data_IF_261989677156
#
_entry.id   IF_261989677156
#
_cell.length_a   1.000
_cell.length_b   1.000
_cell.length_c   1.000
_cell.angle_alpha   90.00
_cell.angle_beta   90.00
_cell.angle_gamma   90.00
#
_symmetry.space_group_name_H-M   'P 1'
#
loop_
_entity.id
_entity.type
_entity.pdbx_description
1 polymer ?
#
# COMPACT_ATOMS: atom_id res chain seq x y z
N UNK A 1 1.34 14.82 23.42
CA UNK A 1 2.76 14.34 22.75
C UNK A 1 2.82 12.92 24.26
N UNK A 2 3.17 13.25 25.46
CA UNK A 2 3.24 12.20 26.16
C UNK A 2 2.23 11.17 26.69
N UNK A 3 1.30 11.69 26.73
CA UNK A 3 -0.15 11.05 26.70
C UNK A 3 -0.32 10.04 25.49
N UNK A 4 -0.25 10.25 24.56
CA UNK A 4 -0.14 9.42 23.05
C UNK A 4 0.87 8.77 22.41
N UNK A 5 2.38 8.96 22.86
CA UNK A 5 3.84 7.99 23.27
C UNK A 5 3.29 7.14 24.25
N UNK A 6 2.67 6.84 25.19
CA UNK A 6 1.89 6.32 26.36
C UNK A 6 1.24 5.15 25.95
N UNK A 7 0.40 6.20 25.68
CA UNK A 7 -1.44 4.96 24.61
C UNK A 7 -0.58 4.01 23.39
N UNK A 8 0.15 4.57 22.51
CA UNK A 8 0.99 3.85 21.28
C UNK A 8 1.64 2.89 22.03
N UNK A 9 2.87 2.86 23.34
CA UNK A 9 2.83 2.23 23.75
C UNK A 9 2.90 0.84 24.61
N UNK A 10 2.02 1.08 25.00
CA UNK A 10 0.68 0.47 25.67
C UNK A 10 0.01 -0.72 24.92
N UNK A 11 -0.88 0.06 23.21
CA UNK A 11 -0.76 -1.01 22.30
C UNK A 11 -0.29 -1.68 21.42
N UNK A 12 1.31 -0.97 21.40
CA UNK A 12 2.08 -1.94 20.69
C UNK A 12 2.93 -2.74 21.84
N UNK A 13 3.06 -2.87 22.75
CA UNK A 13 3.96 -3.77 24.27
C UNK A 13 2.63 -5.16 24.14
N UNK A 14 1.15 -4.41 23.87
CA UNK A 14 -0.41 -5.45 23.65
C UNK A 14 -0.06 -6.43 22.79
N UNK A 15 0.18 -5.92 21.56
CA UNK A 15 0.10 -6.43 20.11
C UNK A 15 1.09 -7.85 19.95
N UNK A 16 2.31 -7.36 20.43
CA UNK A 16 3.42 -8.41 20.92
C UNK A 16 3.71 -9.34 22.05
N UNK A 17 2.86 -8.84 23.00
CA UNK A 17 2.58 -9.77 24.47
C UNK A 17 2.23 -11.33 24.12
N UNK A 18 2.37 -12.26 24.95
CA UNK A 18 1.91 -13.34 24.90
C UNK A 18 0.47 -13.82 24.46
N UNK A 19 -0.05 -12.51 25.01
CA UNK A 19 -2.00 -12.69 24.57
C UNK A 19 -1.92 -11.99 23.63
N UNK A 20 -1.00 -10.95 22.56
CA UNK A 20 -1.14 -10.24 21.82
C UNK A 20 -1.76 -11.04 20.44
N UNK A 21 -2.08 -10.59 19.37
CA UNK A 21 -2.94 -11.23 17.86
C UNK A 21 -1.38 -11.83 17.37
N UNK A 22 -0.37 -11.02 17.30
CA UNK A 22 1.07 -11.48 16.97
C UNK A 22 1.56 -13.31 17.81
N UNK A 23 1.48 -13.31 18.92
CA UNK A 23 1.27 -14.42 19.45
C UNK A 23 0.44 -15.28 19.13
N UNK A 24 -0.89 -14.82 19.37
CA UNK A 24 -1.92 -15.99 19.53
C UNK A 24 -2.93 -16.12 18.28
N UNK A 25 -2.58 -15.36 17.42
CA UNK A 25 -3.06 -15.47 15.73
C UNK A 25 -4.60 -15.31 16.04
N UNK A 26 -5.29 -14.64 17.10
CA UNK A 26 -6.30 -14.09 17.67
C UNK A 26 -6.76 -12.32 17.20
N UNK A 27 -6.72 -12.60 15.62
CA UNK A 27 -7.22 -11.29 14.71
C UNK A 27 -8.95 -11.08 14.71
N UNK A 28 -8.96 -10.63 16.22
CA UNK A 28 -10.60 -10.68 16.26
C UNK A 28 -10.95 -8.63 16.32
N UNK A 29 -12.06 -8.74 15.95
CA UNK A 29 -12.99 -7.28 15.92
C UNK A 29 -12.23 -6.40 14.95
N UNK A 30 -13.19 -5.82 14.16
CA UNK A 30 -13.30 -4.72 13.60
C UNK A 30 -14.46 -4.14 12.56
N UNK A 31 -15.03 -5.46 12.10
CA UNK A 31 -16.68 -5.14 11.91
C UNK A 31 -17.59 -5.18 12.77
N UNK A 32 -18.25 -4.12 12.62
CA UNK A 32 -19.52 -3.51 13.31
C UNK A 32 -20.54 -4.09 13.06
N UNK A 33 -21.00 -5.03 12.22
CA UNK A 33 -22.54 -5.52 11.61
C UNK A 33 -22.16 -6.81 11.76
N UNK A 34 -21.45 -7.45 13.09
CA UNK A 34 -21.31 -8.59 14.03
C UNK A 34 -22.18 -8.59 15.48
N UNK A 35 -22.64 -9.76 15.42
CA UNK A 35 -22.63 -10.00 16.95
C UNK A 35 -21.71 -9.87 17.84
N UNK A 36 -21.92 -9.44 19.22
CA UNK A 36 -20.78 -9.53 20.53
C UNK A 36 -20.05 -10.68 20.52
N UNK A 37 -18.52 -10.56 19.94
CA UNK A 37 -17.80 -11.86 19.98
C UNK A 37 -17.21 -12.14 21.42
N UNK A 38 -18.03 -12.74 22.71
CA UNK A 38 -16.85 -12.82 23.92
C UNK A 38 -16.20 -13.92 23.76
N UNK A 39 -16.68 -14.50 23.30
CA UNK A 39 -15.42 -15.67 23.33
C UNK A 39 -13.88 -15.54 21.81
N UNK A 40 -14.29 -14.43 21.44
CA UNK A 40 -13.30 -13.77 20.80
C UNK A 40 -13.21 -15.47 18.98
N UNK A 41 -14.29 -15.91 18.63
CA UNK A 41 -13.88 -16.70 17.86
C UNK A 41 -14.33 -15.77 16.24
N UNK A 42 -14.78 -14.75 16.00
CA UNK A 42 -14.80 -14.60 14.72
C UNK A 42 -12.71 -13.34 14.32
N UNK A 43 -12.38 -14.20 13.14
CA UNK A 43 -11.06 -13.53 12.84
C UNK A 43 -11.10 -12.55 11.28
N UNK A 44 -10.51 -12.01 11.40
CA UNK A 44 -10.62 -11.05 9.81
C UNK A 44 -9.37 -10.84 9.19
N UNK A 45 -9.46 -10.60 8.03
CA UNK A 45 -8.16 -10.50 7.25
C UNK A 45 -7.91 -9.03 7.56
N UNK A 46 -8.45 -8.01 7.56
CA UNK A 46 -8.06 -6.83 7.90
C UNK A 46 -6.89 -5.97 8.65
N UNK A 47 -7.03 -6.68 10.31
CA UNK A 47 -6.38 -6.52 11.25
C UNK A 47 -4.37 -6.69 10.89
N UNK A 48 -4.38 -7.95 10.79
CA UNK A 48 -3.71 -8.05 10.48
C UNK A 48 -2.99 -7.92 8.76
N UNK A 49 -3.45 -7.81 8.03
CA UNK A 49 -2.98 -7.12 6.84
C UNK A 49 -2.89 -5.53 7.29
N UNK A 50 -3.70 -4.28 7.38
CA UNK A 50 -3.47 -3.37 8.34
C UNK A 50 -1.99 -3.51 9.14
N UNK A 51 -1.71 -4.43 10.13
CA UNK A 51 -0.57 -4.43 11.19
C UNK A 51 0.59 -4.44 10.10
N UNK A 52 0.75 -5.53 8.72
CA UNK A 52 1.64 -6.09 8.05
C UNK A 52 2.30 -4.95 7.40
N UNK A 53 1.21 -4.00 6.99
CA UNK A 53 1.05 -2.99 6.12
C UNK A 53 2.08 -1.64 6.80
N UNK A 54 1.48 -1.58 8.40
CA UNK A 54 1.94 -0.51 9.04
C UNK A 54 3.91 -1.21 9.22
N UNK A 55 3.83 -2.17 9.65
CA UNK A 55 5.27 -2.98 9.55
C UNK A 55 6.38 -2.73 8.27
N UNK A 56 5.82 -2.94 7.17
CA UNK A 56 6.59 -2.74 5.80
C UNK A 56 6.60 -1.20 5.48
N UNK A 57 6.30 -0.27 6.52
CA UNK A 57 6.44 1.09 6.37
C UNK A 57 7.42 1.60 7.00
N UNK A 58 7.34 0.64 8.78
CA UNK A 58 8.19 1.30 9.78
C UNK A 58 9.34 -0.43 10.11
N UNK A 59 9.75 -0.45 9.01
CA UNK A 59 10.51 -1.77 9.32
C UNK A 59 11.62 -1.90 10.40
N UNK A 60 11.92 -0.84 11.02
CA UNK A 60 12.55 -0.84 12.70
C UNK A 60 12.10 -0.79 13.56
N UNK A 61 10.55 -0.97 13.42
CA UNK A 61 9.63 -1.20 14.69
C UNK A 61 10.04 -2.97 14.70
N UNK A 62 10.36 -3.72 14.08
CA UNK A 62 10.11 -4.88 14.42
C UNK A 62 11.20 -5.90 13.87
N UNK A 63 12.60 -6.22 14.60
CA UNK A 63 13.77 -6.35 14.04
C UNK A 63 13.35 -7.88 13.71
N UNK A 64 12.15 -8.76 13.85
CA UNK A 64 11.91 -10.03 13.05
C UNK A 64 10.69 -9.71 11.66
N UNK A 65 10.90 -8.13 11.34
CA UNK A 65 9.82 -8.08 10.18
C UNK A 65 10.36 -9.65 9.08
N UNK A 66 10.65 -9.78 8.73
CA UNK A 66 11.23 -10.81 7.51
C UNK A 66 10.73 -12.57 7.85
N UNK A 67 10.15 -12.54 9.25
CA UNK A 67 9.24 -14.02 9.46
C UNK A 67 8.02 -13.12 10.28
N UNK A 68 7.47 -11.94 10.74
CA UNK A 68 6.26 -11.09 10.89
C UNK A 68 5.63 -11.00 10.12
N UNK A 69 5.95 -10.25 9.20
CA UNK A 69 5.31 -10.10 7.82
C UNK A 69 4.26 -11.24 6.96
N UNK A 70 5.65 -11.98 6.65
CA UNK A 70 5.34 -13.38 6.02
C UNK A 70 4.25 -14.56 6.45
N UNK A 71 4.42 -14.48 8.32
CA UNK A 71 3.43 -15.21 9.18
C UNK A 71 1.99 -14.55 9.18
N UNK A 72 1.98 -13.33 8.93
CA UNK A 72 0.74 -12.67 8.53
C UNK A 72 0.20 -12.74 7.46
N UNK A 73 0.77 -13.09 6.03
CA UNK A 73 0.18 -12.82 5.02
C UNK A 73 -0.11 -14.23 4.64
N UNK A 74 0.64 -15.67 5.65
CA UNK A 74 -0.13 -16.95 5.17
C UNK A 74 -1.01 -16.72 5.94
N UNK A 75 -1.33 -16.41 7.04
CA UNK A 75 -2.19 -16.44 8.07
C UNK A 75 -3.85 -15.76 7.31
N UNK A 76 -3.40 -14.72 6.77
CA UNK A 76 -4.64 -14.61 5.77
C UNK A 76 -4.89 -15.24 4.77
N UNK A 77 -3.60 -15.66 4.24
CA UNK A 77 -4.23 -16.61 2.59
C UNK A 77 -4.29 -17.86 3.05
N UNK A 78 -4.05 -18.22 4.50
CA UNK A 78 -4.73 -19.46 4.52
C UNK A 78 -5.82 -19.93 4.74
N UNK A 79 -6.25 -18.36 6.26
CA UNK A 79 -7.69 -18.75 6.49
C UNK A 79 -8.87 -18.21 5.56
N UNK A 80 -8.29 -17.13 5.01
CA UNK A 80 -9.16 -16.27 4.20
C UNK A 80 -9.23 -16.85 2.86
N UNK A 81 -8.24 -17.16 1.64
CA UNK A 81 -8.66 -17.61 0.57
C UNK A 81 -9.73 -18.26 0.04
N UNK A 82 -10.19 -17.88 -0.80
CA UNK A 82 -11.23 -18.72 -1.86
C UNK A 82 -10.66 -20.08 -2.65
N UNK A 83 -10.96 -21.40 -2.22
CA UNK A 83 -10.68 -22.15 -3.13
C UNK A 83 -10.90 -22.12 -4.48
N UNK A 84 -10.01 -22.80 -5.52
CA UNK A 84 -9.95 -22.45 -6.61
C UNK A 84 -10.39 -20.50 -7.07
N UNK A 85 -10.02 -19.92 -6.41
CA UNK A 85 -10.13 -18.15 -6.57
C UNK A 85 -8.97 -17.61 -6.12
N UNK A 86 -8.44 -16.27 -6.57
CA UNK A 86 -7.23 -15.84 -5.99
C UNK A 86 -8.32 -14.67 -5.49
N UNK A 87 -9.02 -15.14 -4.37
CA UNK A 87 -9.99 -13.64 -3.51
C UNK A 87 -9.76 -14.10 -1.98
N UNK A 88 -9.94 -13.09 -1.66
CA UNK A 88 -9.83 -13.43 -0.11
C UNK A 88 -11.35 -13.03 0.00
N UNK A 89 -12.01 -14.20 1.55
CA UNK A 89 -12.92 -13.66 2.05
C UNK A 89 -12.85 -12.20 3.35
N UNK A 90 -14.02 -11.83 3.68
CA UNK A 90 -13.87 -10.84 4.77
C UNK A 90 -13.19 -11.06 6.64
N UNK A 91 -13.95 -12.42 6.64
CA UNK A 91 -13.71 -12.66 8.11
C UNK A 91 -14.83 -14.36 8.11
N UNK A 92 -14.64 -15.10 9.10
CA UNK A 92 -15.11 -16.20 9.86
C UNK A 92 -16.44 -16.43 9.67
N UNK A 93 -17.19 -15.19 10.26
CA UNK A 93 -18.50 -15.12 10.03
C UNK A 93 -19.17 -14.31 9.40
N UNK A 94 -18.70 -13.76 7.82
CA UNK A 94 -18.92 -13.51 6.62
C UNK A 94 -17.75 -13.87 5.59
N UNK A 95 -18.30 -15.12 5.45
CA UNK A 95 -16.98 -15.87 4.60
C UNK A 95 -17.12 -15.72 3.12
N UNK A 96 -17.47 -14.97 2.69
CA UNK A 96 -17.69 -14.38 1.41
C UNK A 96 -16.16 -13.94 0.51
N UNK A 97 -15.92 -13.94 -0.40
CA UNK A 97 -14.68 -13.46 -1.13
C UNK A 97 -15.46 -12.06 -1.79
N UNK A 98 -15.01 -10.68 -1.31
CA UNK A 98 -14.74 -9.85 -1.92
C UNK A 98 -13.60 -8.62 -2.45
N UNK A 99 -14.22 -8.09 -2.97
CA UNK A 99 -13.24 -7.43 -4.19
C UNK A 99 -12.18 -6.15 -3.52
N UNK A 100 -12.61 -6.22 -2.54
CA UNK A 100 -12.18 -4.76 -1.30
C UNK A 100 -11.50 -5.44 -0.52
N UNK A 101 -11.53 -6.59 0.19
CA UNK A 101 -10.35 -7.55 0.82
C UNK A 101 -9.32 -7.99 -0.17
N UNK A 102 -9.91 -8.93 -1.33
CA UNK A 102 -8.70 -9.44 -2.44
C UNK A 102 -7.63 -7.96 -2.96
N UNK A 103 -8.77 -6.97 -3.26
CA UNK A 103 -7.44 -6.07 -3.49
C UNK A 103 -6.24 -5.51 -1.90
N UNK A 104 -7.09 -5.37 -0.88
CA UNK A 104 -6.07 -5.16 0.16
C UNK A 104 -4.71 -5.93 0.38
N UNK A 105 -5.10 -7.25 0.46
CA UNK A 105 -4.09 -8.62 0.23
C UNK A 105 -3.20 -8.57 -0.80
N UNK A 106 -3.62 -8.34 -1.74
CA UNK A 106 -2.56 -8.24 -2.96
C UNK A 106 -1.83 -6.87 -2.86
N UNK A 107 -2.17 -5.74 -2.13
CA UNK A 107 -1.50 -4.57 -2.51
C UNK A 107 -0.75 -4.81 -0.70
N UNK A 108 -0.83 -5.38 -0.02
CA UNK A 108 0.60 -5.56 0.99
C UNK A 108 1.45 -6.87 0.62
N UNK A 109 0.95 -7.40 -0.37
CA UNK A 109 1.78 -8.24 -1.50
C UNK A 109 2.93 -7.70 -2.27
N UNK A 110 2.36 -6.71 -2.62
CA UNK A 110 3.07 -6.15 -3.74
C UNK A 110 4.10 -4.98 -2.76
N UNK A 111 3.71 -4.32 -1.46
CA UNK A 111 4.42 -4.04 -0.83
C UNK A 111 5.60 -4.54 -0.20
N UNK A 112 5.29 -5.68 -0.26
CA UNK A 112 6.16 -6.78 0.11
C UNK A 112 7.32 -7.29 -0.50
N UNK A 113 6.57 -7.00 -1.53
CA UNK A 113 7.84 -7.81 -3.09
C UNK A 113 8.45 -6.07 -3.45
N UNK A 114 8.07 -5.02 -2.88
CA UNK A 114 8.94 -3.97 -3.07
C UNK A 114 9.89 -3.54 -1.84
N UNK A 115 9.73 -4.32 -0.73
CA UNK A 115 10.70 -4.30 0.32
C UNK A 115 11.66 -5.50 -0.05
N UNK A 116 11.15 -6.66 -0.10
CA UNK A 116 11.95 -8.35 -0.17
C UNK A 116 12.68 -8.31 -1.79
N UNK A 117 12.50 -7.27 -2.60
CA UNK A 117 12.28 -7.78 -4.02
C UNK A 117 12.39 -9.27 -4.15
N UNK A 118 11.30 -10.04 -3.37
CA UNK A 118 10.85 -11.82 -3.69
C UNK A 118 10.01 -11.79 -4.82
N UNK A 119 10.37 -12.51 -6.39
CA UNK A 119 9.45 -12.98 -7.17
C UNK A 119 8.13 -12.98 -7.60
N UNK A 120 7.94 -14.25 -6.06
CA UNK A 120 6.90 -14.58 -5.65
C UNK A 120 5.77 -13.52 -5.27
N UNK A 121 6.02 -12.30 -4.32
CA UNK A 121 5.29 -11.79 -3.99
C UNK A 121 4.49 -10.77 -4.78
N UNK A 122 5.24 -10.36 -6.08
CA UNK A 122 5.04 -9.25 -7.19
C UNK A 122 3.89 -10.58 -8.10
N UNK A 123 3.96 -11.87 -8.25
CA UNK A 123 3.32 -12.16 -9.08
C UNK A 123 1.68 -12.52 -8.07
N UNK A 124 2.47 -13.01 -6.80
CA UNK A 124 1.15 -12.92 -6.12
C UNK A 124 0.21 -12.01 -5.89
N UNK A 125 0.73 -10.46 -5.93
CA UNK A 125 -0.58 -9.61 -5.99
C UNK A 125 -0.84 -9.35 -7.08
N UNK A 126 -0.74 -9.82 -8.36
CA UNK A 126 -0.60 -9.41 -9.49
C UNK A 126 -1.78 -10.24 -9.80
N UNK A 127 -1.63 -11.72 -9.42
CA UNK A 127 -2.80 -12.86 -9.74
C UNK A 127 -4.35 -11.80 -8.67
N UNK A 128 -4.34 -11.57 -7.78
CA UNK A 128 -5.17 -11.23 -6.69
C UNK A 128 -5.10 -9.95 -7.44
N UNK A 129 -4.68 -8.66 -7.67
CA UNK A 129 -5.21 -7.66 -8.31
C UNK A 129 -6.04 -7.84 -9.60
N UNK A 130 -5.54 -8.46 -10.04
CA UNK A 130 -6.53 -9.30 -11.38
C UNK A 130 -8.05 -10.29 -11.17
N UNK A 131 -8.10 -10.64 -9.92
CA UNK A 131 -9.04 -10.83 -9.82
C UNK A 131 -10.51 -9.62 -9.24
N UNK A 132 -9.65 -8.75 -8.13
CA UNK A 132 -10.17 -7.65 -7.67
C UNK A 132 -11.28 -7.15 -8.61
N UNK A 133 -9.78 -6.62 -10.36
CA UNK A 133 -10.59 -5.88 -11.21
C UNK A 133 -11.59 -6.86 -11.92
N UNK A 134 -12.27 -7.67 -11.84
CA UNK A 134 -13.12 -8.49 -12.08
C UNK A 134 -14.92 -7.81 -10.91
N UNK A 135 -14.34 -7.20 -10.19
CA UNK A 135 -15.46 -7.06 -9.44
C UNK A 135 -15.83 -5.11 -9.31
N UNK A 136 -15.15 -4.69 -10.85
CA UNK A 136 -15.39 -3.35 -11.49
C UNK A 136 -16.00 -3.43 -12.19
N UNK A 137 -17.58 -2.97 -12.24
CA UNK A 137 -18.11 -2.75 -13.42
C UNK A 137 -17.30 -1.48 -14.35
N UNK A 138 -17.73 -1.89 -15.72
CA UNK A 138 -17.17 -0.71 -16.87
C UNK A 138 -17.88 0.65 -16.75
N UNK A 139 -18.85 1.05 -15.74
CA UNK A 139 -19.35 2.18 -15.14
C UNK A 139 -18.94 2.90 -14.04
N UNK A 140 -17.75 2.14 -13.17
CA UNK A 140 -17.29 2.53 -12.06
C UNK A 140 -18.27 1.65 -10.73
N UNK A 141 -18.99 1.11 -10.88
CA UNK A 141 -19.44 0.48 -9.86
C UNK A 141 -18.41 -0.86 -9.18
N UNK A 142 -18.22 -0.55 -8.00
CA UNK A 142 -17.55 -1.96 -7.21
C UNK A 142 -18.41 -2.85 -6.68
N UNK A 143 -18.71 -4.00 -6.80
CA UNK A 143 -19.49 -4.89 -6.48
C UNK A 143 -18.76 -5.61 -4.90
N UNK A 144 -19.52 -5.88 -4.09
CA UNK A 144 -19.22 -6.64 -3.13
C UNK A 144 -18.16 -8.03 -3.46
N UNK A 145 -18.54 -8.90 -4.36
CA UNK A 145 -17.77 -9.99 -4.44
C UNK A 145 -18.18 -10.30 -6.04
N UNK A 146 -17.69 -11.44 -6.53
CA UNK A 146 -17.73 -12.09 -7.53
C UNK A 146 -19.41 -12.85 -7.88
N UNK A 147 -19.95 -12.99 -6.73
CA UNK A 147 -21.19 -13.88 -7.18
C UNK A 147 -22.58 -12.68 -6.16
N UNK A 148 -21.93 -11.32 -5.76
CA UNK A 148 -22.71 -10.68 -4.88
C UNK A 148 -22.42 -9.07 -5.64
N UNK A 149 -23.50 -8.71 -6.70
CA UNK A 149 -23.50 -7.57 -7.42
C UNK A 149 -23.88 -6.59 -6.44
N UNK A 150 -24.50 -6.26 -5.16
CA UNK A 150 -24.83 -5.14 -4.41
C UNK A 150 -23.23 -4.76 -4.46
N UNK A 151 -23.46 -3.05 -3.83
CA UNK A 151 -21.95 -2.06 -3.36
C UNK A 151 -22.26 -1.76 -2.22
N UNK A 152 -21.50 -1.71 -1.26
CA UNK A 152 -21.08 -0.92 -0.53
C UNK A 152 -20.27 0.14 -0.83
N UNK A 153 -20.19 1.45 0.20
CA UNK A 153 -19.65 2.64 -0.21
C UNK A 153 -18.06 2.44 -0.13
N UNK A 154 -17.83 2.18 1.71
CA UNK A 154 -17.20 1.67 2.48
C UNK A 154 -15.69 0.58 1.94
N UNK A 155 -16.50 -0.03 1.17
CA UNK A 155 -15.33 -1.34 0.43
C UNK A 155 -14.99 -1.21 -0.71
N UNK A 156 -15.81 -0.64 -1.74
CA UNK A 156 -16.33 -0.33 -3.17
C UNK A 156 -14.99 1.01 -3.12
N UNK A 157 -15.42 1.88 -2.70
CA UNK A 157 -14.71 3.82 -2.75
C UNK A 157 -14.07 4.45 -1.46
N UNK A 158 -14.33 3.39 -0.32
CA UNK A 158 -13.56 3.89 0.86
C UNK A 158 -12.61 2.71 0.70
N UNK A 159 -12.24 1.68 0.30
CA UNK A 159 -11.01 0.68 0.45
C UNK A 159 -10.55 0.15 -0.58
N UNK A 160 -11.09 -0.30 -1.34
CA UNK A 160 -11.09 -0.98 -2.58
C UNK A 160 -9.88 -0.17 -3.29
N UNK A 161 -9.77 1.02 -3.71
CA UNK A 161 -9.03 1.60 -4.88
C UNK A 161 -8.10 2.14 -4.54
N UNK A 162 -7.78 2.38 -3.29
CA UNK A 162 -6.57 3.10 -2.63
C UNK A 162 -5.27 1.59 -2.38
N UNK A 163 -6.04 0.23 -2.55
CA UNK A 163 -4.87 -0.49 -2.59
C UNK A 163 -4.22 -0.90 -3.77
N UNK A 164 -4.89 -0.91 -5.06
CA UNK A 164 -4.47 -0.21 -6.55
C UNK A 164 -3.37 0.71 -6.25
N UNK A 165 -3.68 1.79 -5.91
CA UNK A 165 -2.50 2.81 -5.70
C UNK A 165 -1.47 2.41 -5.06
N UNK A 166 -1.55 1.52 -4.05
CA UNK A 166 -0.33 1.02 -3.35
C UNK A 166 0.37 0.01 -4.36
N UNK A 167 -0.45 -0.84 -4.83
CA UNK A 167 0.33 -1.70 -5.53
C UNK A 167 0.95 -0.88 -7.20
N UNK A 168 0.01 -0.05 -7.14
CA UNK A 168 1.16 0.97 -8.44
C UNK A 168 2.15 1.32 -7.52
N UNK A 169 2.16 2.17 -6.42
CA UNK A 169 3.37 2.33 -6.25
C UNK A 169 4.77 1.85 -5.67
N UNK A 170 4.47 -0.15 -5.24
CA UNK A 170 4.93 -1.07 -5.03
C UNK A 170 5.35 -1.50 -6.22
N UNK A 171 4.74 -1.75 -7.36
CA UNK A 171 5.37 -1.85 -8.62
C UNK A 171 5.17 -1.03 -10.09
N UNK A 172 6.18 -0.24 -9.50
CA UNK A 172 5.70 1.64 -10.63
C UNK A 172 5.82 0.60 -12.34
N UNK A 173 6.15 -0.53 -12.52
CA UNK A 173 6.20 -1.22 -13.84
C UNK A 173 4.57 -1.53 -14.39
N UNK A 174 4.11 -1.63 -13.65
CA UNK A 174 2.49 -1.72 -13.65
C UNK A 174 1.65 -0.19 -14.10
N UNK A 175 2.41 0.65 -14.11
CA UNK A 175 1.99 2.19 -14.54
C UNK A 175 2.25 2.66 -16.43
N UNK A 176 1.45 1.59 -16.85
CA UNK A 176 1.72 1.81 -18.27
C UNK A 176 1.43 3.86 -18.84
N UNK A 177 0.63 4.41 -18.59
CA UNK A 177 0.13 5.65 -18.78
C UNK A 177 0.37 6.63 -18.80
N UNK A 178 1.92 6.65 -18.84
CA UNK A 178 2.99 7.55 -18.90
C UNK A 178 3.64 8.33 -17.50
N UNK A 179 3.72 9.42 -17.49
CA UNK A 179 4.47 10.11 -16.12
C UNK A 179 3.38 10.42 -15.20
N UNK A 180 3.78 9.64 -14.02
CA UNK A 180 2.51 10.53 -12.79
C UNK A 180 3.38 9.80 -11.43
N UNK A 181 3.05 10.62 -10.59
CA UNK A 181 3.22 10.86 -9.37
C UNK A 181 2.62 9.52 -8.71
N UNK A 182 3.57 8.51 -8.13
CA UNK A 182 2.85 7.50 -7.36
C UNK A 182 2.84 7.34 -5.72
N UNK A 183 3.85 8.21 -4.95
CA UNK A 183 3.48 8.45 -3.70
C UNK A 183 4.37 9.57 -3.47
N UNK A 184 3.89 10.50 -2.38
CA UNK A 184 4.34 10.95 -1.52
C UNK A 184 4.63 10.76 -0.04
N UNK A 185 5.88 11.42 0.59
CA UNK A 185 5.77 11.01 2.27
C UNK A 185 5.03 12.59 3.09
N UNK A 186 4.40 13.43 2.01
CA UNK A 186 3.82 14.69 2.32
C UNK A 186 2.23 14.81 1.24
N UNK A 187 1.15 15.76 2.03
CA UNK A 187 0.36 16.31 1.06
C UNK A 187 0.47 16.70 -0.05
N UNK A 188 0.35 16.13 -1.47
CA UNK A 188 0.52 16.82 -2.53
C UNK A 188 -0.85 17.94 -2.95
N UNK A 189 -0.77 19.22 -3.03
CA UNK A 189 -1.46 20.19 -3.20
C UNK A 189 -1.68 20.49 -4.35
N UNK A 190 -1.08 20.17 -5.28
CA UNK A 190 -1.09 20.11 -6.50
C UNK A 190 -0.77 19.91 -7.49
N UNK A 191 -0.71 18.86 -8.67
CA UNK A 191 0.08 18.70 -9.53
C UNK A 191 -0.42 18.79 -11.16
N UNK A 192 0.78 19.07 -11.70
CA UNK A 192 0.32 19.41 -13.64
C UNK A 192 1.23 18.78 -14.53
N UNK A 193 1.02 17.76 -15.14
CA UNK A 193 1.82 17.11 -16.19
C UNK A 193 1.35 17.98 -17.52
N UNK A 194 2.51 18.25 -18.18
CA UNK A 194 2.70 18.73 -19.39
C UNK A 194 3.80 17.81 -20.58
N UNK A 195 3.39 17.88 -22.05
CA UNK A 195 4.57 17.18 -22.74
C UNK A 195 5.88 17.52 -22.41
N UNK A 196 6.25 18.65 -21.40
CA UNK A 196 7.98 19.44 -21.47
C UNK A 196 8.49 18.72 -19.94
N UNK A 197 7.29 18.81 -19.02
CA UNK A 197 7.52 18.86 -17.44
C UNK A 197 6.06 18.09 -16.67
N UNK A 198 7.07 17.71 -15.47
CA UNK A 198 5.77 17.42 -14.62
C UNK A 198 6.17 18.17 -13.13
N UNK A 199 5.13 19.27 -12.54
CA UNK A 199 5.33 20.31 -11.54
C UNK A 199 4.38 20.05 -10.45
N UNK A 200 4.84 19.90 -9.26
CA UNK A 200 3.89 19.45 -8.14
C UNK A 200 4.24 20.40 -7.16
N UNK A 201 3.06 20.59 -5.80
CA UNK A 201 3.28 21.36 -4.75
C UNK A 201 3.52 20.14 -3.57
N UNK A 202 4.39 20.23 -2.69
CA UNK A 202 3.87 19.51 -1.32
C UNK A 202 3.63 20.52 -0.05
N UNK A 203 2.48 19.75 0.82
CA UNK A 203 2.24 21.27 1.69
C UNK A 203 3.53 20.70 2.91
N UNK A 204 4.43 20.26 2.92
CA UNK A 204 5.58 20.10 3.71
C UNK A 204 6.71 20.65 2.71
N UNK A 205 7.89 21.24 3.49
CA UNK A 205 9.05 21.36 3.07
C UNK A 205 10.17 20.06 3.22
N UNK A 206 9.89 19.46 3.71
CA UNK A 206 10.67 18.25 3.59
C UNK A 206 9.80 16.84 3.12
N UNK A 207 10.36 16.52 1.93
CA UNK A 207 9.27 15.08 1.46
C UNK A 207 9.86 14.41 0.94
N UNK A 208 9.42 13.05 0.79
CA UNK A 208 10.28 12.21 -0.71
C UNK A 208 8.91 12.01 -1.61
N UNK A 209 9.44 11.70 -2.52
CA UNK A 209 8.24 11.06 -3.70
C UNK A 209 8.54 10.39 -4.54
N UNK A 210 7.74 9.44 -5.05
CA UNK A 210 8.54 9.03 -6.29
C UNK A 210 7.41 8.79 -7.07
N UNK A 211 8.07 8.83 -8.84
CA UNK A 211 7.13 9.13 -9.94
C UNK A 211 7.83 7.50 -11.10
N UNK A 212 6.71 7.43 -11.65
CA UNK A 212 7.14 6.96 -12.66
C UNK A 212 7.13 7.66 -13.64
N UNK A 213 8.17 7.35 -15.04
CA UNK A 213 8.66 8.21 -16.19
C UNK A 213 8.62 7.77 -17.18
N UNK A 214 8.58 8.33 -18.68
CA UNK A 214 8.62 7.53 -19.54
C UNK A 214 9.87 7.48 -19.75
N UNK A 215 10.57 8.44 -19.07
CA UNK A 215 12.64 8.99 -19.52
C UNK A 215 12.83 9.43 -18.67
N UNK A 216 14.56 9.49 -18.57
CA UNK A 216 15.01 9.67 -17.39
C UNK A 216 14.91 11.52 -17.31
N UNK A 217 14.71 12.32 -16.24
CA UNK A 217 14.91 13.48 -16.67
C UNK A 217 16.06 14.23 -16.72
N UNK A 218 15.97 15.32 -17.05
CA UNK A 218 16.93 16.62 -17.96
C UNK A 218 17.51 17.01 -16.80
N UNK A 219 16.31 17.30 -15.35
CA UNK A 219 16.59 18.49 -14.42
C UNK A 219 15.30 17.91 -13.63
N UNK A 220 16.13 18.22 -12.42
CA UNK A 220 14.80 18.38 -11.16
C UNK A 220 15.37 20.03 -10.04
N UNK A 221 13.92 20.60 -10.08
CA UNK A 221 14.52 21.39 -9.55
C UNK A 221 13.37 22.04 -8.22
N UNK A 222 14.30 22.63 -6.71
CA UNK A 222 13.37 22.67 -5.69
C UNK A 222 13.02 23.97 -5.91
N UNK A 223 12.05 24.57 -5.74
CA UNK A 223 11.69 25.93 -5.37
C UNK A 223 12.99 27.01 -6.24
N UNK A 224 12.79 26.46 -7.52
CA UNK A 224 14.12 26.95 -8.73
C UNK A 224 15.41 26.56 -8.56
N UNK A 225 15.84 25.78 -7.91
CA UNK A 225 17.00 25.57 -7.36
C UNK A 225 17.30 24.23 -7.89
N UNK A 226 18.32 23.85 -8.82
CA UNK A 226 18.63 22.60 -9.36
C UNK A 226 18.87 21.57 -8.48
N UNK A 227 18.57 20.63 -8.25
CA UNK A 227 19.46 19.32 -7.70
C UNK A 227 19.99 18.65 -8.01
N UNK A 228 20.99 17.84 -7.60
CA UNK A 228 21.80 16.63 -8.04
C UNK A 228 21.39 15.15 -7.99
N UNK A 229 21.46 14.51 -8.70
CA UNK A 229 21.27 13.11 -9.50
C UNK A 229 22.55 12.40 -7.91
N UNK A 230 21.88 11.50 -7.39
CA UNK A 230 22.14 10.60 -6.45
C UNK A 230 22.62 8.95 -6.62
N UNK A 231 23.28 8.56 -5.98
CA UNK A 231 23.41 7.35 -6.35
C UNK A 231 22.38 5.98 -5.65
N UNK A 232 21.92 6.92 -4.71
CA UNK A 232 20.87 6.19 -3.80
C UNK A 232 19.50 6.51 -3.85
N UNK A 233 18.39 6.25 -3.45
CA UNK A 233 17.19 6.62 -3.36
C UNK A 233 16.65 7.20 -2.11
N UNK A 234 17.82 7.40 -0.77
CA UNK A 234 17.60 8.01 0.26
C UNK A 234 18.18 9.04 0.45
N UNK A 235 19.13 9.17 -0.11
CA UNK A 235 20.29 10.28 0.05
C UNK A 235 19.37 11.42 -0.92
N UNK A 236 19.56 12.92 -0.05
CA UNK A 236 18.83 14.24 -0.54
C UNK A 236 18.92 14.74 -2.06
N UNK A 237 18.08 14.48 -2.72
CA UNK A 237 18.33 14.75 -4.39
C UNK A 237 17.67 13.97 -5.29
N UNK A 238 17.55 13.87 -6.31
CA UNK A 238 16.90 12.23 -6.85
C UNK A 238 17.71 11.55 -7.23
N UNK A 239 17.34 10.14 -7.52
CA UNK A 239 17.50 9.29 -7.61
C UNK A 239 17.08 8.06 -9.10
N UNK A 240 17.72 8.02 -10.27
CA UNK A 240 16.66 7.17 -11.50
C UNK A 240 17.09 5.62 -11.51
N UNK A 241 15.89 4.73 -11.39
CA UNK A 241 15.62 3.68 -11.46
C UNK A 241 15.49 3.32 -12.74
N UNK A 242 15.93 2.84 -13.68
CA UNK A 242 16.17 1.99 -15.15
C UNK A 242 14.65 1.01 -15.28
N UNK A 243 14.29 1.08 -15.80
CA UNK A 243 12.55 -0.25 -15.84
C UNK A 243 12.87 -0.56 -17.24
N UNK A 244 12.39 -1.66 -18.19
CA UNK A 244 11.89 -2.28 -19.04
C UNK A 244 11.10 -0.87 -20.04
N UNK A 245 10.44 -0.40 -19.25
CA UNK A 245 10.02 1.03 -20.02
C UNK A 245 10.33 2.23 -19.26
N UNK A 246 10.99 3.27 -19.90
CA UNK A 246 11.05 4.36 -18.49
C UNK A 246 11.57 3.91 -17.63
N UNK A 247 10.99 4.37 -16.34
CA UNK A 247 12.49 4.20 -15.14
C UNK A 247 11.56 5.21 -13.82
N UNK A 248 11.81 4.87 -13.01
CA UNK A 248 11.29 5.58 -11.51
C UNK A 248 12.06 6.14 -11.25
N UNK A 249 12.02 7.79 -11.09
CA UNK A 249 12.02 9.10 -10.37
C UNK A 249 11.81 8.55 -8.91
N UNK A 250 12.72 9.16 -7.94
CA UNK A 250 12.49 8.79 -6.33
C UNK A 250 13.22 10.20 -6.17
N UNK A 251 12.64 11.22 -5.05
CA UNK A 251 13.11 12.82 -5.32
C UNK A 251 13.20 12.66 -3.52
N UNK A 252 13.98 13.38 -2.36
CA UNK A 252 14.01 13.39 -1.50
C UNK A 252 14.71 15.03 -1.08
N UNK A 253 13.68 15.98 -0.63
CA UNK A 253 14.02 17.30 -0.10
C UNK A 253 13.98 17.46 1.50
N UNK A 254 14.85 18.26 1.85
CA UNK A 254 14.50 18.63 3.01
C UNK A 254 14.22 19.92 3.18
N UNK A 255 14.30 21.16 1.96
CA UNK A 255 13.64 22.19 1.83
C UNK A 255 13.08 22.54 0.81
N UNK A 256 12.33 23.27 0.95
CA UNK A 256 11.64 23.76 -0.47
C UNK A 256 10.54 22.86 -0.66
N UNK A 257 8.80 23.33 -1.54
CA UNK A 257 7.87 22.60 -1.63
C UNK A 257 7.60 22.88 -3.33
N UNK A 258 8.09 23.06 -4.12
CA UNK A 258 7.49 23.07 -5.52
C UNK A 258 8.33 22.78 -6.07
N UNK A 259 7.88 21.48 -6.60
CA UNK A 259 9.18 20.64 -7.70
C UNK A 259 8.70 20.80 -8.94
N UNK A 260 9.36 20.92 -9.49
CA UNK A 260 9.74 21.05 -11.35
C UNK A 260 10.59 19.94 -11.91
N UNK A 261 10.18 18.91 -12.46
CA UNK A 261 11.00 17.76 -13.44
C UNK A 261 10.88 18.42 -14.73
N UNK A 262 12.02 18.55 -15.37
CA UNK A 262 12.05 18.78 -16.61
C UNK A 262 12.31 17.41 -17.09
N UNK A 263 11.93 16.63 -18.50
CA UNK A 263 11.68 15.59 -19.35
C UNK A 263 12.55 15.75 -20.27
#
# INVERSE_FOLDING_TARGET
MAAYSKARTIAWDWLYSKAGPIATGIWSGYFEDIPNDHGLANRNQVSPMETARYLIRNPNLDPNIKKTVPYLLNFVSTAFRTDGLKAIKEQTWCYEPMGSHTARYASVCALWYDFTKDPYWKKEAYDFFNVATYMTDANGVVRVGPTWAGSWFSDGYGDYIRHFLEGLYAVPEWVTDGDRLLGSSSVIQSVQYSATQVSYKTFDNTSAEKLKMQAKPKAVTINGKKIAEQKNRVAEGWYWEKLATGGVLSIQHTTGNNIVIVK
#
